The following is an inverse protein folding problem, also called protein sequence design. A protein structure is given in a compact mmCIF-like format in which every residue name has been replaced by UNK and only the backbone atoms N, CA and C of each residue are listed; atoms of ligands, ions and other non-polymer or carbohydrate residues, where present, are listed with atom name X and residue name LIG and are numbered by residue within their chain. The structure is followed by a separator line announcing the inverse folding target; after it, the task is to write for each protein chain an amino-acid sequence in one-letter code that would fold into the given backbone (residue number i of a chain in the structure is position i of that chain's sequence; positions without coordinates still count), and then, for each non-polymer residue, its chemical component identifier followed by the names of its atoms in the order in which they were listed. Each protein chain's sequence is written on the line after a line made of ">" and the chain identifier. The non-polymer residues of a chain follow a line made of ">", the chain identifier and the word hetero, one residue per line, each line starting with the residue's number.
data_IF_722858190841
#
_entry.id   IF_722858190841
#
_cell.length_a   1.000
_cell.length_b   1.000
_cell.length_c   1.000
_cell.angle_alpha   90.00
_cell.angle_beta   90.00
_cell.angle_gamma   90.00
#
_symmetry.space_group_name_H-M   'P 1'
#
loop_
_entity.id
_entity.type
_entity.pdbx_description
1 polymer ?
#
# COMPACT_ATOMS: atom_id res chain seq x y z
N UNK A 1 30.34 17.62 -66.19
CA UNK A 1 30.89 17.38 -65.30
C UNK A 1 31.34 18.57 -64.28
N UNK A 2 31.18 17.67 -62.81
CA UNK A 2 31.22 18.61 -61.80
C UNK A 2 29.72 19.43 -61.29
N UNK A 3 28.66 18.83 -60.23
CA UNK A 3 28.83 18.91 -58.96
C UNK A 3 29.95 19.78 -57.74
N UNK A 4 29.25 20.58 -57.42
CA UNK A 4 29.66 21.45 -56.31
C UNK A 4 28.51 20.85 -54.86
N UNK A 5 29.55 19.53 -54.24
CA UNK A 5 28.87 19.29 -53.03
C UNK A 5 29.07 20.35 -52.06
N UNK A 6 28.45 19.81 -50.58
CA UNK A 6 29.21 20.63 -49.64
C UNK A 6 27.86 21.88 -49.13
N UNK A 7 27.50 22.07 -48.81
CA UNK A 7 27.14 22.19 -46.93
C UNK A 7 26.07 21.70 -46.63
N UNK A 8 25.33 21.02 -46.36
CA UNK A 8 24.20 20.07 -45.83
C UNK A 8 24.84 19.88 -44.13
N UNK A 9 24.79 20.97 -43.44
CA UNK A 9 25.03 21.09 -42.11
C UNK A 9 24.23 19.48 -41.28
N UNK A 10 25.13 18.43 -41.47
CA UNK A 10 25.32 17.22 -40.32
C UNK A 10 25.38 17.94 -39.27
N UNK A 11 24.06 18.23 -38.63
CA UNK A 11 23.53 18.14 -37.35
C UNK A 11 23.15 16.67 -36.95
N UNK A 12 24.31 15.75 -37.01
CA UNK A 12 24.08 14.81 -36.15
C UNK A 12 23.93 14.42 -35.03
N UNK A 13 22.69 14.52 -34.60
CA UNK A 13 22.20 13.65 -33.35
C UNK A 13 22.75 12.48 -32.92
N UNK A 14 24.43 12.33 -33.01
CA UNK A 14 24.79 11.39 -32.73
C UNK A 14 24.60 11.11 -31.21
N UNK A 15 24.03 10.47 -31.11
CA UNK A 15 24.42 9.76 -29.60
C UNK A 15 24.87 10.38 -28.39
N UNK A 16 23.16 10.95 -28.05
CA UNK A 16 22.88 11.48 -27.01
C UNK A 16 22.89 10.26 -25.89
N UNK A 17 24.09 9.96 -25.03
CA UNK A 17 24.05 8.63 -23.96
C UNK A 17 23.02 8.26 -23.54
N UNK A 18 21.90 7.42 -24.02
CA UNK A 18 20.89 6.84 -22.62
C UNK A 18 21.53 6.12 -21.58
N UNK A 19 21.45 6.54 -20.60
CA UNK A 19 22.28 6.03 -19.43
C UNK A 19 21.63 4.72 -19.49
N UNK A 20 22.35 3.68 -19.30
CA UNK A 20 21.67 2.13 -18.78
C UNK A 20 20.64 2.40 -17.81
N UNK A 21 19.31 1.79 -18.66
CA UNK A 21 18.08 1.86 -17.84
C UNK A 21 18.86 0.48 -16.32
N UNK A 22 18.74 1.43 -15.10
CA UNK A 22 19.01 0.80 -13.90
C UNK A 22 17.96 0.10 -13.45
N UNK A 23 17.91 -1.26 -13.26
CA UNK A 23 17.19 -2.47 -13.01
C UNK A 23 17.38 -2.94 -11.47
N UNK A 24 15.80 -3.10 -10.98
CA UNK A 24 15.95 -3.55 -9.57
C UNK A 24 16.84 -4.49 -9.47
N UNK A 25 18.04 -4.58 -8.20
CA UNK A 25 18.86 -5.75 -8.04
C UNK A 25 17.84 -6.98 -6.84
N UNK A 26 18.81 -7.94 -6.17
CA UNK A 26 18.21 -8.95 -5.38
C UNK A 26 17.65 -8.18 -4.25
N UNK A 27 18.20 -6.94 -3.50
CA UNK A 27 18.08 -6.35 -2.74
C UNK A 27 16.54 -5.50 -2.31
N UNK A 28 16.63 -5.06 -3.82
CA UNK A 28 15.40 -4.18 -3.98
C UNK A 28 14.26 -5.18 -3.70
N UNK A 29 13.84 -6.48 -4.32
CA UNK A 29 12.75 -7.49 -4.91
C UNK A 29 12.54 -7.95 -3.33
N UNK A 30 13.77 -8.15 -3.00
CA UNK A 30 13.83 -8.45 -1.02
C UNK A 30 12.76 -7.21 -0.05
N UNK A 31 13.38 -6.24 -0.31
CA UNK A 31 12.44 -4.99 0.44
C UNK A 31 11.05 -4.97 0.21
N UNK A 32 10.67 -5.05 -1.14
CA UNK A 32 9.26 -5.32 -2.00
C UNK A 32 8.71 -6.15 -1.49
N UNK A 33 9.14 -7.59 -1.42
CA UNK A 33 8.59 -8.67 -0.88
C UNK A 33 8.03 -8.69 0.20
N UNK A 34 9.18 -8.25 1.25
CA UNK A 34 8.66 -7.75 2.92
C UNK A 34 7.41 -7.11 3.04
N UNK A 35 7.55 -5.77 2.21
CA UNK A 35 6.72 -4.94 2.26
C UNK A 35 5.25 -5.35 1.85
N UNK A 36 5.17 -6.17 0.80
CA UNK A 36 3.84 -6.79 0.05
C UNK A 36 3.39 -7.64 1.04
N UNK A 37 4.24 -8.72 1.30
CA UNK A 37 3.94 -9.92 2.93
C UNK A 37 3.32 -8.94 3.67
N UNK A 38 3.64 -7.95 4.59
CA UNK A 38 3.09 -7.17 5.41
C UNK A 38 1.30 -6.37 5.32
N UNK A 39 1.42 -6.29 3.73
CA UNK A 39 0.18 -5.46 3.52
C UNK A 39 -1.08 -6.44 3.35
N UNK A 40 -0.63 -7.85 2.59
CA UNK A 40 -1.42 -8.75 2.52
C UNK A 40 -1.68 -9.69 3.86
N UNK A 41 -0.55 -9.43 5.14
CA UNK A 41 -1.14 -10.03 5.92
C UNK A 41 -2.07 -9.21 6.58
N UNK A 42 -1.54 -7.67 6.58
CA UNK A 42 -2.81 -6.60 7.17
C UNK A 42 -4.29 -6.96 6.59
N UNK A 43 -4.21 -7.29 5.35
CA UNK A 43 -5.31 -7.17 4.54
C UNK A 43 -6.13 -8.48 5.38
N UNK A 44 -5.54 -9.29 5.63
CA UNK A 44 -6.55 -11.07 5.67
C UNK A 44 -6.93 -10.67 7.73
N UNK A 45 -5.83 -9.59 8.27
CA UNK A 45 -6.26 -9.37 9.93
C UNK A 45 -7.66 -8.69 9.85
N UNK A 46 -7.49 -7.30 9.03
CA UNK A 46 -8.75 -6.43 8.24
C UNK A 46 -10.26 -7.37 8.08
N UNK A 47 -9.83 -8.23 6.89
CA UNK A 47 -11.19 -9.28 6.35
C UNK A 47 -11.01 -9.75 7.14
N UNK A 48 -10.88 -10.56 8.71
CA UNK A 48 -11.58 -11.33 9.51
C UNK A 48 -12.51 -10.70 10.51
N UNK A 49 -11.71 -9.24 10.10
CA UNK A 49 -12.85 -8.69 11.97
C UNK A 49 -14.38 -7.90 10.80
N UNK A 50 -14.41 -7.72 9.52
CA UNK A 50 -15.21 -7.27 8.62
C UNK A 50 -16.73 -8.47 8.62
N UNK A 51 -16.18 -9.98 9.33
CA UNK A 51 -17.32 -10.68 9.67
C UNK A 51 -18.07 -10.61 11.14
N UNK A 52 -17.47 -10.29 11.47
CA UNK A 52 -18.13 -10.33 13.36
C UNK A 52 -18.58 -9.03 13.53
N UNK A 53 -18.33 -8.12 13.62
CA UNK A 53 -18.34 -6.84 13.82
C UNK A 53 -19.83 -5.83 13.42
N UNK A 54 -19.96 -5.17 14.65
CA UNK A 54 -21.62 -3.70 14.48
C UNK A 54 -21.45 -3.07 13.20
N UNK A 55 -22.24 -2.78 12.49
CA UNK A 55 -21.96 -2.04 11.47
C UNK A 55 -21.26 -0.58 11.38
N UNK A 56 -21.15 0.26 12.43
CA UNK A 56 -20.49 1.30 12.28
C UNK A 56 -18.60 1.29 12.13
N UNK A 57 -17.78 0.27 12.14
CA UNK A 57 -16.82 -0.08 12.30
C UNK A 57 -16.41 -0.58 10.92
N UNK A 58 -17.43 -1.56 10.78
CA UNK A 58 -17.37 -2.28 9.21
C UNK A 58 -17.26 -1.86 8.00
N UNK A 59 -17.73 -0.10 7.65
CA UNK A 59 -17.51 0.52 6.65
C UNK A 59 -15.97 1.25 6.54
N UNK A 60 -15.17 1.18 7.75
CA UNK A 60 -14.08 1.64 7.48
C UNK A 60 -12.99 0.83 7.44
N UNK A 61 -13.42 -0.38 8.08
CA UNK A 61 -12.67 -1.77 8.10
C UNK A 61 -12.52 -2.04 6.16
N UNK A 62 -13.79 -1.89 5.81
CA UNK A 62 -13.68 -2.24 4.48
C UNK A 62 -12.87 -1.27 3.38
N UNK A 63 -12.90 0.09 3.60
CA UNK A 63 -12.29 0.97 3.28
C UNK A 63 -10.90 1.13 3.49
N UNK A 64 -10.03 0.71 4.79
CA UNK A 64 -9.03 0.07 5.27
C UNK A 64 -7.91 -1.03 3.77
N UNK A 65 -9.32 -1.91 4.26
CA UNK A 65 -9.05 -3.36 3.58
C UNK A 65 -8.75 -2.80 1.66
N UNK A 66 -9.66 -1.84 1.06
CA UNK A 66 -9.51 -1.45 -0.25
C UNK A 66 -8.20 -0.34 -0.49
N UNK A 67 -7.87 0.62 -0.14
CA UNK A 67 -6.32 0.94 0.35
C UNK A 67 -5.10 0.41 0.96
N UNK A 68 -5.39 -0.75 1.25
CA UNK A 68 -4.44 -1.46 1.36
C UNK A 68 -4.25 -3.03 0.00
N UNK A 69 -5.71 -2.83 -0.72
CA UNK A 69 -5.26 -3.86 -1.49
C UNK A 69 -4.40 -2.85 -3.11
N UNK A 70 -5.05 -1.50 -3.37
CA UNK A 70 -4.87 -0.50 -4.06
C UNK A 70 -3.31 -0.32 -4.15
N UNK A 71 -2.57 -0.38 -2.78
CA UNK A 71 -0.80 0.01 -2.27
C UNK A 71 -0.23 -1.49 -2.43
N UNK A 72 -0.94 -2.44 -2.69
CA UNK A 72 -0.21 -3.82 -3.24
C UNK A 72 -0.21 -3.92 -4.74
N UNK A 73 -0.95 -3.05 -5.50
CA UNK A 73 -1.36 -3.30 -6.81
C UNK A 73 -0.31 -2.16 -7.37
N UNK A 74 0.07 -0.95 -6.83
CA UNK A 74 0.52 -0.06 -7.17
C UNK A 74 2.20 -0.39 -6.95
N UNK A 75 2.46 -1.08 -5.80
CA UNK A 75 3.89 -1.74 -5.39
C UNK A 75 4.34 -2.92 -6.64
N UNK A 76 3.21 -3.73 -6.75
CA UNK A 76 3.18 -4.93 -7.71
C UNK A 76 3.30 -4.30 -9.28
N UNK A 77 2.66 -3.16 -9.69
CA UNK A 77 2.89 -2.62 -10.73
C UNK A 77 4.16 -1.37 -11.00
N UNK A 78 5.08 -1.00 -10.02
CA UNK A 78 5.95 -0.54 -10.21
C UNK A 78 7.33 -1.56 -9.87
N UNK A 79 7.12 -2.82 -9.22
CA UNK A 79 8.14 -3.96 -9.53
C UNK A 79 7.72 -4.21 -11.03
N UNK A 80 6.92 -4.77 -11.24
CA UNK A 80 6.72 -5.27 -13.01
C UNK A 80 7.85 -4.77 -13.73
N UNK A 81 7.81 -3.01 -13.60
CA UNK A 81 8.28 -1.83 -14.67
C UNK A 81 9.77 -2.11 -14.52
N UNK A 82 10.62 -2.88 -12.90
CA UNK A 82 11.39 -3.06 -12.91
C UNK A 82 12.88 -1.82 -13.29
N UNK A 83 12.20 -0.94 -12.65
CA UNK A 83 13.38 0.62 -13.08
C UNK A 83 13.43 0.85 -11.35
N UNK A 84 14.88 0.87 -10.99
CA UNK A 84 15.62 1.43 -9.94
C UNK A 84 14.99 2.70 -9.29
N UNK A 85 15.34 3.62 -10.49
CA UNK A 85 15.34 5.17 -9.24
C UNK A 85 13.79 5.81 -9.32
N UNK A 86 12.96 5.17 -9.94
CA UNK A 86 11.42 5.67 -9.27
C UNK A 86 11.21 4.71 -8.38
N UNK A 87 11.67 3.38 -8.36
CA UNK A 87 11.45 2.25 -6.92
C UNK A 87 11.91 3.24 -6.08
N UNK A 88 12.82 3.06 -5.81
CA UNK A 88 13.70 3.75 -4.39
C UNK A 88 13.36 4.96 -4.20
N UNK A 89 12.57 5.48 -5.02
CA UNK A 89 12.01 7.45 -4.72
C UNK A 89 10.73 6.96 -3.91
N UNK A 90 9.93 5.79 -4.02
CA UNK A 90 8.68 5.25 -3.78
C UNK A 90 8.85 4.38 -2.09
N UNK A 91 10.25 4.14 -1.92
CA UNK A 91 10.18 3.02 -1.06
C UNK A 91 9.98 3.17 -0.03
N UNK A 92 10.40 5.08 0.67
CA UNK A 92 10.18 5.18 1.85
C UNK A 92 8.85 5.85 2.18
N UNK A 93 7.88 5.99 0.96
CA UNK A 93 6.31 6.06 0.61
C UNK A 93 5.57 4.46 0.89
N UNK A 94 5.88 3.45 1.03
CA UNK A 94 5.39 2.51 1.02
C UNK A 94 5.84 2.36 2.29
N UNK A 95 6.82 2.10 2.95
CA UNK A 95 6.76 1.80 4.63
C UNK A 95 6.25 2.47 5.31
N UNK A 96 6.41 4.01 4.95
CA UNK A 96 4.88 5.14 5.49
C UNK A 96 3.48 4.61 5.63
N UNK A 97 3.10 4.69 4.58
CA UNK A 97 1.64 4.01 3.87
C UNK A 97 1.48 2.57 4.69
N UNK A 98 2.02 1.78 4.42
CA UNK A 98 2.25 0.81 5.56
C UNK A 98 2.35 0.97 7.72
N UNK A 99 2.67 1.68 7.56
CA UNK A 99 2.72 2.10 9.10
C UNK A 99 1.61 2.72 9.51
N UNK A 100 1.12 3.86 8.32
CA UNK A 100 -0.11 4.59 8.56
C UNK A 100 -1.62 3.39 8.89
N UNK A 101 -1.38 2.91 7.72
CA UNK A 101 -2.56 1.66 7.81
C UNK A 101 -2.82 0.73 9.02
N UNK A 102 -1.32 0.17 9.56
CA UNK A 102 -1.28 0.10 10.82
C UNK A 102 -1.85 0.52 11.92
N UNK A 103 -1.20 1.42 12.25
CA UNK A 103 -1.72 2.68 13.17
C UNK A 103 -3.31 2.60 13.23
N UNK A 104 -3.85 3.01 11.77
CA UNK A 104 -5.27 2.90 11.89
C UNK A 104 -6.26 1.51 12.07
N UNK A 105 -5.64 0.40 11.77
CA UNK A 105 -6.24 -0.92 11.92
C UNK A 105 -6.15 -1.41 13.57
N UNK A 106 -5.04 -0.36 14.42
CA UNK A 106 -5.37 -1.04 15.91
C UNK A 106 -5.91 0.27 16.32
N UNK A 107 -6.92 1.55 16.01
CA UNK A 107 -7.47 2.23 16.53
C UNK A 107 -8.78 1.80 15.91
N UNK A 108 -8.85 1.15 15.21
CA UNK A 108 -10.16 0.46 14.93
C UNK A 108 -10.68 -0.26 15.83
N UNK A 109 -9.59 -1.53 16.08
CA UNK A 109 -9.33 -2.49 17.34
C UNK A 109 -10.21 -2.22 18.01
N UNK A 110 -9.26 -1.19 18.96
CA UNK A 110 -9.43 -0.40 20.22
C UNK A 110 -10.74 -0.02 20.15
N UNK A 111 -11.67 0.48 19.47
CA UNK A 111 -12.57 1.05 19.41
C UNK A 111 -13.52 -0.18 19.36
N UNK A 112 -13.08 -1.43 18.95
CA UNK A 112 -14.22 -2.64 18.83
C UNK A 112 -14.21 -2.86 20.26
N UNK A 113 -13.22 -3.23 20.54
CA UNK A 113 -13.29 -4.30 22.16
C UNK A 113 -13.09 -3.29 23.15
N UNK A 114 -13.30 -1.87 23.19
CA UNK A 114 -13.89 -1.09 23.90
C UNK A 114 -15.05 -0.46 24.49
N UNK A 115 -16.00 -1.79 24.30
CA UNK A 115 -17.34 -1.42 24.49
C UNK A 115 -17.48 -2.11 25.82
N UNK A 116 -18.59 -1.36 26.58
CA UNK A 116 -18.66 -1.49 27.98
C UNK A 116 -19.74 -2.84 27.53
N UNK A 117 -19.69 -3.96 28.68
CA UNK A 117 -20.38 -4.98 28.85
C UNK A 117 -22.08 -3.93 28.69
N UNK A 118 -23.01 -4.96 28.45
CA UNK A 118 -24.35 -4.49 28.46
C UNK A 118 -24.58 -4.60 29.96
N UNK A 119 -25.59 -3.56 30.21
CA UNK A 119 -26.12 -3.12 31.52
C UNK A 119 -26.82 -4.80 32.07
N UNK A 120 -26.36 -4.77 33.47
CA UNK A 120 -26.93 -6.24 33.93
C UNK A 120 -28.56 -6.11 34.04
N UNK A 121 -29.41 -6.91 33.40
CA UNK A 121 -30.54 -6.98 33.28
C UNK A 121 -31.42 -6.52 34.57
N UNK A 122 -32.16 -5.50 34.52
CA UNK A 122 -32.99 -4.75 35.72
C UNK A 122 -33.33 -6.17 36.84
N UNK A 123 -32.89 -6.01 37.71
CA UNK A 123 -32.70 -7.28 39.00
C UNK A 123 -34.61 -6.96 39.39
N UNK A 124 -35.35 -8.20 38.93
CA UNK A 124 -36.30 -8.20 38.93
C UNK A 124 -36.79 -8.71 40.39
N UNK A 125 -37.48 -7.81 40.92
CA UNK A 125 -37.98 -8.13 42.47
C UNK A 125 -37.21 -7.52 43.54
N UNK A 126 -37.10 -6.07 43.81
CA UNK A 126 -37.86 -5.34 44.87
C UNK A 126 -39.59 -5.67 44.83
N UNK A 127 -39.95 -7.29 45.29
CA UNK A 127 -41.34 -7.47 45.52
C UNK A 127 -41.40 -8.37 46.56
N UNK A 128 -42.06 -7.95 48.23
CA UNK A 128 -42.74 -9.05 49.22
C UNK A 128 -41.48 -8.22 50.57
N UNK A 129 -41.89 -7.33 50.94
CA UNK A 129 -42.70 -7.42 52.36
C UNK A 129 -42.14 -7.63 53.72
#
# INVERSE_FOLDING_TARGET
>A
MRRNDSNASACSTDGMYEPSRQVLDYRHIEQINTIVFHLRELSRLVTTQIGVIPNTVVGQLRSLNQRIMDNIELIEGDMARNERAPFEAKLEYYHTEYQEMLVLYQELMAILYNIPPPPPPPSAESQQE
#
